data_IF_042664675273
#
_entry.id   IF_042664675273
#
_cell.length_a   1.000
_cell.length_b   1.000
_cell.length_c   1.000
_cell.angle_alpha   90.00
_cell.angle_beta   90.00
_cell.angle_gamma   90.00
#
_symmetry.space_group_name_H-M   'P 1'
#
loop_
_entity.id
_entity.type
_entity.pdbx_description
1 polymer ?
#
# COMPACT_ATOMS: atom_id res chain seq x y z
N UNK A 1 -14.41 -0.44 10.51
CA UNK A 1 -13.42 -0.20 11.69
C UNK A 1 -13.37 1.04 11.98
N UNK A 2 -12.99 1.45 13.39
CA UNK A 2 -12.96 3.06 13.56
C UNK A 2 -11.38 3.39 14.05
N UNK A 3 -10.29 4.17 13.67
CA UNK A 3 -9.38 4.58 14.52
C UNK A 3 -9.07 4.74 15.08
N UNK A 4 -7.96 5.17 15.98
CA UNK A 4 -7.85 5.84 17.04
C UNK A 4 -8.17 7.48 17.40
N UNK A 5 -7.98 8.14 15.90
CA UNK A 5 -8.38 9.61 15.79
C UNK A 5 -9.95 9.20 15.53
N UNK A 6 -10.52 8.63 15.38
CA UNK A 6 -11.61 8.70 14.89
C UNK A 6 -12.57 8.35 13.60
N UNK A 7 -11.24 8.29 12.69
CA UNK A 7 -11.49 8.08 11.07
C UNK A 7 -12.52 6.85 10.95
N UNK A 8 -13.17 6.72 9.93
CA UNK A 8 -13.78 5.43 9.59
C UNK A 8 -12.83 4.73 8.46
N UNK A 9 -12.56 4.05 8.84
CA UNK A 9 -11.72 3.07 7.94
C UNK A 9 -12.85 1.63 7.22
N UNK A 10 -12.81 1.70 6.04
CA UNK A 10 -13.85 0.56 5.30
C UNK A 10 -12.94 -0.49 5.11
N UNK A 11 -13.48 -1.78 5.71
CA UNK A 11 -12.86 -3.07 5.51
C UNK A 11 -13.71 -4.42 4.90
N UNK A 12 -13.03 -4.98 4.32
CA UNK A 12 -14.29 -6.47 4.15
C UNK A 12 -13.14 -7.64 4.08
N UNK A 13 -14.15 -8.69 4.83
CA UNK A 13 -13.23 -9.87 5.00
C UNK A 13 -14.06 -11.09 4.48
N UNK A 14 -13.25 -11.96 3.70
CA UNK A 14 -13.54 -12.69 3.04
C UNK A 14 -12.96 -14.09 3.49
N UNK A 15 -13.27 -15.61 2.98
CA UNK A 15 -12.81 -16.59 3.45
C UNK A 15 -13.21 -16.71 4.89
N UNK A 16 -12.94 -18.20 5.48
CA UNK A 16 -13.29 -18.82 6.38
C UNK A 16 -11.96 -19.43 7.51
N UNK A 17 -10.95 -18.92 7.04
CA UNK A 17 -9.40 -20.08 7.44
C UNK A 17 -8.61 -18.59 8.63
N UNK A 18 -7.56 -18.56 8.81
CA UNK A 18 -6.77 -18.06 9.85
C UNK A 18 -6.63 -16.72 8.92
N UNK A 19 -7.09 -15.49 9.81
CA UNK A 19 -6.73 -14.53 9.33
C UNK A 19 -5.57 -13.74 9.12
N UNK A 20 -5.66 -13.06 7.18
CA UNK A 20 -4.43 -12.55 6.77
C UNK A 20 -4.71 -11.20 6.55
N UNK A 21 -4.53 -9.98 7.52
CA UNK A 21 -4.93 -8.80 7.12
C UNK A 21 -4.09 -8.27 5.58
N UNK A 22 -4.38 -7.61 4.86
CA UNK A 22 -3.24 -6.83 4.00
C UNK A 22 -3.62 -5.06 4.22
N UNK A 23 -2.16 -5.01 4.91
CA UNK A 23 -2.20 -3.26 5.32
C UNK A 23 -2.69 -2.63 4.11
N UNK A 24 -3.07 -1.47 4.13
CA UNK A 24 -3.33 -0.56 3.21
C UNK A 24 -2.25 0.23 2.36
N UNK A 25 -2.42 -0.11 1.01
CA UNK A 25 -1.93 0.62 -0.03
C UNK A 25 -2.72 1.46 -0.77
N UNK A 26 -2.20 2.77 -1.45
CA UNK A 26 -2.66 3.51 -2.21
C UNK A 26 -3.62 3.08 -3.97
N UNK A 27 -4.03 3.57 -4.31
CA UNK A 27 -4.87 3.10 -5.09
C UNK A 27 -5.98 2.01 -5.26
N UNK A 28 -6.75 2.24 -4.02
CA UNK A 28 -7.48 0.73 -3.93
C UNK A 28 -8.91 1.21 -3.54
N UNK A 29 -9.89 0.35 -3.90
CA UNK A 29 -11.34 0.50 -3.29
C UNK A 29 -12.09 -0.91 -3.57
N UNK A 30 -11.96 -1.17 -2.30
CA UNK A 30 -12.79 -2.58 -1.97
C UNK A 30 -13.76 -3.26 -3.09
N UNK A 31 -14.52 -2.41 -3.57
CA UNK A 31 -15.56 -2.65 -4.97
C UNK A 31 -14.58 -2.89 -5.99
N UNK A 32 -14.12 -1.86 -6.55
CA UNK A 32 -13.42 -2.13 -7.51
C UNK A 32 -12.35 -3.37 -7.88
N UNK A 33 -11.41 -3.52 -6.77
CA UNK A 33 -10.28 -4.47 -6.69
C UNK A 33 -10.68 -5.41 -7.33
N UNK A 34 -12.15 -6.03 -7.04
CA UNK A 34 -12.37 -7.58 -7.67
C UNK A 34 -11.95 -7.70 -8.80
N UNK A 35 -12.74 -6.35 -9.46
CA UNK A 35 -12.51 -6.54 -10.98
C UNK A 35 -11.26 -6.50 -11.73
N UNK A 36 -10.25 -5.86 -10.59
CA UNK A 36 -8.46 -5.42 -11.30
C UNK A 36 -8.12 -6.01 -11.60
N UNK A 37 -7.51 -6.03 -13.41
CA UNK A 37 -6.86 -7.17 -13.63
C UNK A 37 -5.44 -7.34 -12.80
N UNK A 38 -4.96 -6.40 -12.23
CA UNK A 38 -3.89 -7.03 -11.65
C UNK A 38 -4.08 -7.57 -10.04
N UNK A 39 -5.06 -7.27 -9.66
CA UNK A 39 -4.87 -8.04 -8.26
C UNK A 39 -6.22 -9.12 -7.83
N UNK A 40 -7.20 -8.92 -9.01
CA UNK A 40 -8.13 -10.09 -9.16
C UNK A 40 -7.88 -11.06 -8.56
N UNK A 41 -6.96 -11.83 -9.75
CA UNK A 41 -6.59 -13.26 -9.19
C UNK A 41 -5.69 -13.77 -7.85
N UNK A 42 -4.87 -12.52 -7.17
CA UNK A 42 -4.42 -12.79 -5.90
C UNK A 42 -5.51 -13.00 -4.77
N UNK A 43 -6.73 -11.50 -5.28
CA UNK A 43 -7.86 -11.79 -3.99
C UNK A 43 -8.33 -13.54 -3.72
N UNK A 44 -8.80 -13.39 -5.10
CA UNK A 44 -9.16 -15.24 -5.56
C UNK A 44 -8.60 -16.19 -4.38
N UNK A 45 -7.15 -16.50 -4.72
CA UNK A 45 -6.22 -17.30 -4.57
C UNK A 45 -5.92 -16.84 -2.73
N UNK A 46 -6.13 -16.24 -1.99
CA UNK A 46 -5.77 -15.25 -1.25
C UNK A 46 -7.23 -16.06 0.00
N UNK A 47 -8.53 -15.46 -0.38
CA UNK A 47 -9.45 -15.92 0.02
C UNK A 47 -9.72 -17.51 0.35
N UNK A 48 -9.15 -17.95 -0.60
CA UNK A 48 -9.16 -19.73 -0.94
C UNK A 48 -8.58 -20.44 0.70
N UNK A 49 -7.76 -19.91 0.92
CA UNK A 49 -6.61 -20.16 1.89
C UNK A 49 -6.20 -19.62 3.41
N UNK A 50 -7.60 -18.46 3.05
CA UNK A 50 -7.32 -17.53 4.47
C UNK A 50 -8.60 -16.78 4.53
N UNK A 51 -9.20 -16.21 6.23
CA UNK A 51 -9.86 -14.80 6.06
C UNK A 51 -9.11 -13.74 5.57
N UNK A 52 -9.21 -13.65 4.44
CA UNK A 52 -8.78 -12.58 3.51
C UNK A 52 -9.40 -11.17 3.94
N UNK A 53 -8.80 -10.05 5.01
CA UNK A 53 -9.09 -8.94 5.13
C UNK A 53 -8.45 -7.82 4.59
N UNK A 54 -9.04 -7.00 3.78
CA UNK A 54 -8.40 -6.04 3.18
C UNK A 54 -9.23 -4.36 3.91
N UNK A 55 -8.68 -3.71 3.28
CA UNK A 55 -8.90 -2.19 4.12
C UNK A 55 -8.43 -1.22 2.89
N UNK A 56 -9.34 -0.10 2.76
CA UNK A 56 -8.76 1.03 1.50
C UNK A 56 -8.39 2.25 3.06
N UNK A 57 -7.07 2.97 2.14
CA UNK A 57 -6.53 3.50 3.24
C UNK A 57 -7.44 4.83 3.44
N UNK A 58 -7.02 5.54 4.50
CA UNK A 58 -8.06 6.97 4.99
C UNK A 58 -7.16 7.99 3.90
N UNK A 59 -8.84 8.63 3.08
CA UNK A 59 -8.51 9.49 2.07
C UNK A 59 -8.53 8.73 1.02
N UNK A 60 -9.05 7.56 0.94
CA UNK A 60 -9.26 6.61 -0.53
C UNK A 60 -10.75 5.53 -0.49
N UNK A 61 -10.81 5.61 -1.71
CA UNK A 61 -11.84 4.11 -2.17
C UNK A 61 -13.31 4.39 -0.95
N UNK A 62 -13.65 3.43 0.12
CA UNK A 62 -14.71 3.79 0.83
C UNK A 62 -14.08 4.45 1.97
N UNK A 63 -13.06 4.39 2.70
CA UNK A 63 -12.52 5.07 4.13
C UNK A 63 -12.79 6.79 3.62
N UNK A 64 -12.74 7.05 5.00
CA UNK A 64 -13.09 8.54 4.99
C UNK A 64 -12.46 9.21 4.23
N UNK A 65 -12.99 10.26 3.29
CA UNK A 65 -12.12 11.19 2.47
C UNK A 65 -11.36 11.77 2.88
N UNK A 66 -11.55 12.85 3.96
CA UNK A 66 -11.26 14.04 4.13
C UNK A 66 -10.66 13.78 5.88
N UNK A 67 -9.98 12.67 6.34
CA UNK A 67 -9.27 11.99 7.70
C UNK A 67 -8.66 13.52 8.55
N UNK A 68 -9.10 13.65 9.35
CA UNK A 68 -8.41 14.83 10.79
C UNK A 68 -7.03 14.92 10.17
N UNK A 69 -6.39 13.35 10.24
CA UNK A 69 -4.97 13.32 10.48
C UNK A 69 -4.49 12.18 8.86
N UNK A 70 -3.86 12.79 7.93
CA UNK A 70 -2.82 12.18 7.42
C UNK A 70 -1.40 12.40 7.15
N UNK A 71 -1.27 10.70 8.48
CA UNK A 71 0.04 10.70 8.35
C UNK A 71 0.85 9.25 8.55
N UNK A 72 2.08 9.01 8.07
CA UNK A 72 2.25 7.44 8.35
C UNK A 72 2.08 6.62 9.29
N UNK A 73 2.11 7.45 10.84
CA UNK A 73 1.22 7.13 11.99
C UNK A 73 0.01 6.93 12.32
N UNK A 74 -1.03 7.51 11.53
CA UNK A 74 -2.19 7.44 11.89
C UNK A 74 -2.75 6.25 10.51
N UNK A 75 -1.83 6.14 9.60
CA UNK A 75 -2.09 4.93 8.70
C UNK A 75 -1.40 3.33 9.70
N UNK A 76 -0.75 3.60 10.30
CA UNK A 76 -0.23 2.13 11.37
C UNK A 76 -1.56 1.97 12.58
N UNK A 77 -1.96 3.19 12.80
CA UNK A 77 -3.43 3.14 13.89
C UNK A 77 -4.07 2.49 13.02
N UNK A 78 -4.09 2.86 11.66
CA UNK A 78 -5.31 2.25 10.77
C UNK A 78 -5.32 0.21 11.11
N UNK A 79 -4.01 0.28 10.40
CA UNK A 79 -3.94 -1.30 10.88
C UNK A 79 -4.59 -1.47 12.02
N UNK A 80 -4.33 -1.13 13.29
CA UNK A 80 -4.44 -1.75 14.44
C UNK A 80 -5.91 -2.07 14.48
N UNK A 81 -6.74 -0.77 14.34
CA UNK A 81 -8.21 -0.74 14.43
C UNK A 81 -8.49 -1.71 13.38
N UNK A 82 -7.87 -1.93 12.65
CA UNK A 82 -8.68 -3.25 11.63
C UNK A 82 -8.45 -4.49 12.09
N UNK A 83 -7.28 -4.62 12.65
CA UNK A 83 -7.09 -6.14 13.43
C UNK A 83 -7.97 -6.33 15.22
N UNK A 84 -8.15 -4.84 15.56
CA UNK A 84 -8.68 -5.23 16.84
C UNK A 84 -10.30 -5.44 16.58
N UNK A 85 -10.53 -4.91 15.51
CA UNK A 85 -12.34 -4.88 15.03
C UNK A 85 -12.83 -6.20 14.46
N UNK A 86 -11.48 -7.34 14.34
CA UNK A 86 -11.58 -8.53 14.12
C UNK A 86 -11.43 -9.44 14.85
N UNK A 87 -11.35 -8.95 16.35
CA UNK A 87 -11.41 -9.48 17.16
C UNK A 87 -10.44 -10.95 17.60
N UNK A 88 -9.75 -10.73 16.93
CA UNK A 88 -8.33 -11.82 16.48
C UNK A 88 -6.86 -11.46 17.80
N UNK A 89 -6.48 -12.71 18.87
CA UNK A 89 -5.55 -12.12 19.37
C UNK A 89 -3.81 -12.06 18.37
N UNK A 90 -4.25 -12.83 17.21
CA UNK A 90 -3.20 -12.45 16.20
C UNK A 90 -3.31 -13.06 15.26
N UNK A 91 -2.78 -12.16 13.90
CA UNK A 91 -2.83 -12.71 12.50
C UNK A 91 -1.78 -12.93 11.47
N UNK A 92 -2.40 -12.93 10.35
CA UNK A 92 -0.50 -12.77 9.40
C UNK A 92 -1.08 -11.79 8.85
N UNK A 93 0.01 -11.02 8.09
CA UNK A 93 0.06 -9.54 7.94
C UNK A 93 0.59 -9.60 6.74
N UNK A 94 -0.02 -9.05 5.75
CA UNK A 94 1.00 -8.78 4.47
C UNK A 94 0.62 -7.09 3.74
N UNK A 95 1.80 -6.97 3.42
CA UNK A 95 2.12 -6.01 3.04
C UNK A 95 2.81 -5.69 1.65
N UNK A 96 2.11 -4.96 0.50
CA UNK A 96 2.19 -4.52 -0.62
C UNK A 96 2.38 -3.32 -0.96
N UNK A 97 4.08 -2.65 -1.88
CA UNK A 97 4.32 -1.61 -2.16
C UNK A 97 4.48 -0.49 -0.95
N UNK A 98 3.87 0.68 -0.92
CA UNK A 98 3.40 1.23 -0.02
C UNK A 98 2.93 1.10 1.45
N UNK A 99 2.28 -0.20 1.30
CA UNK A 99 1.63 -1.04 2.75
C UNK A 99 2.65 -1.30 3.15
N UNK A 100 3.54 -2.12 2.76
CA UNK A 100 4.99 -2.81 3.18
C UNK A 100 5.39 -2.29 4.53
N UNK A 101 5.53 -0.55 4.56
CA UNK A 101 6.44 0.39 5.74
C UNK A 101 5.34 0.15 6.72
N UNK A 102 3.91 -0.09 6.20
CA UNK A 102 3.06 0.52 7.39
C UNK A 102 2.60 -1.11 8.06
N UNK A 103 2.87 -2.31 7.12
CA UNK A 103 2.81 -3.71 7.80
C UNK A 103 4.48 -3.62 8.68
N UNK A 104 5.49 -3.12 8.25
CA UNK A 104 6.79 -4.00 8.83
C UNK A 104 6.73 -2.89 10.58
N UNK A 105 5.95 -1.28 10.43
CA UNK A 105 6.08 -0.52 11.50
C UNK A 105 4.92 -1.62 12.57
N UNK A 106 3.72 -1.95 12.15
CA UNK A 106 2.95 -2.51 13.05
C UNK A 106 3.11 -3.69 13.56
N UNK A 107 4.12 -4.97 12.89
CA UNK A 107 4.87 -5.54 12.93
C UNK A 107 5.82 -5.98 14.19
N UNK A 108 6.38 -4.64 14.16
CA UNK A 108 7.26 -4.32 14.83
C UNK A 108 7.13 -3.48 16.41
N UNK A 109 5.39 -2.87 16.27
CA UNK A 109 5.30 -2.63 17.08
C UNK A 109 4.20 -3.73 18.07
N UNK A 110 4.12 -4.68 17.38
CA UNK A 110 3.04 -5.24 18.11
C UNK A 110 3.35 -6.85 17.23
N UNK A 111 4.65 -7.24 17.92
CA UNK A 111 5.20 -8.31 17.71
C UNK A 111 4.37 -9.58 18.24
N UNK A 112 3.81 -9.33 19.24
CA UNK A 112 2.56 -10.73 19.57
C UNK A 112 1.66 -10.55 18.48
N UNK A 113 1.02 -10.03 17.84
CA UNK A 113 0.02 -9.82 17.50
C UNK A 113 -0.17 -10.50 15.74
N UNK A 114 1.59 -10.29 15.43
CA UNK A 114 1.60 -10.96 14.09
C UNK A 114 2.33 -12.20 13.91
N UNK A 115 1.82 -13.25 13.56
CA UNK A 115 2.62 -14.44 13.47
C UNK A 115 3.34 -14.84 12.18
N UNK A 116 2.84 -14.22 11.40
CA UNK A 116 3.74 -14.28 10.27
C UNK A 116 3.78 -12.49 9.23
N UNK A 117 4.50 -12.36 8.20
CA UNK A 117 4.77 -10.71 7.78
C UNK A 117 5.21 -11.35 6.49
N UNK A 118 4.26 -10.92 5.33
CA UNK A 118 4.52 -10.77 4.00
C UNK A 118 4.84 -9.65 3.14
N UNK A 119 5.94 -9.72 3.12
CA UNK A 119 6.47 -8.35 2.50
C UNK A 119 6.42 -8.50 0.62
N UNK A 120 5.41 -7.39 -0.06
CA UNK A 120 5.42 -7.66 -1.64
C UNK A 120 6.27 -6.37 -2.55
N UNK A 121 7.11 -6.13 -2.75
CA UNK A 121 7.69 -5.12 -3.46
C UNK A 121 7.66 -4.46 -2.50
N UNK A 122 8.59 -4.20 -1.42
CA UNK A 122 8.37 -3.70 0.19
C UNK A 122 9.85 -2.19 0.04
N UNK A 123 9.98 -1.68 0.77
CA UNK A 123 10.61 -0.81 0.88
C UNK A 123 10.93 0.30 2.57
N UNK A 124 12.56 -0.09 3.00
CA UNK A 124 11.81 0.08 4.90
C UNK A 124 12.50 2.08 4.57
N UNK A 125 12.52 2.33 3.40
CA UNK A 125 13.46 3.67 3.16
C UNK A 125 12.28 4.44 1.88
N UNK A 126 11.55 5.71 2.21
CA UNK A 126 11.38 5.83 1.01
C UNK A 126 12.34 6.79 0.28
N UNK A 127 11.95 7.19 -0.76
CA UNK A 127 12.86 7.28 -2.20
C UNK A 127 13.75 8.40 -1.92
N UNK A 128 13.59 9.46 -1.01
CA UNK A 128 14.06 10.78 -0.83
C UNK A 128 15.22 10.29 0.27
N UNK A 129 14.99 9.47 1.20
CA UNK A 129 15.62 8.35 2.28
C UNK A 129 16.96 8.00 1.91
N UNK A 130 16.67 6.93 1.35
CA UNK A 130 17.57 6.23 0.43
C UNK A 130 18.00 6.10 -1.13
N UNK A 131 17.30 7.18 -2.07
CA UNK A 131 17.77 7.64 -3.30
C UNK A 131 19.38 8.52 -3.24
N UNK A 132 19.67 8.44 -4.43
CA UNK A 132 21.07 9.24 -4.73
C UNK A 132 20.27 10.69 -4.98
N UNK A 133 21.38 11.19 -5.19
CA UNK A 133 21.01 12.45 -5.59
C UNK A 133 20.34 12.89 -7.07
N UNK A 134 20.64 11.66 -7.94
CA UNK A 134 19.77 11.75 -9.23
C UNK A 134 18.94 10.98 -9.57
N UNK A 135 18.39 10.12 -8.70
CA UNK A 135 17.16 9.37 -8.25
C UNK A 135 16.46 10.27 -8.03
N UNK A 136 16.69 11.15 -6.78
CA UNK A 136 15.64 11.83 -6.40
C UNK A 136 15.52 13.58 -7.29
N UNK A 137 16.51 13.53 -7.80
CA UNK A 137 16.46 14.83 -8.75
C UNK A 137 15.57 14.52 -9.71
N UNK A 138 15.23 13.09 -10.47
CA UNK A 138 14.66 12.31 -11.55
C UNK A 138 12.88 12.32 -10.72
N UNK A 139 13.05 11.75 -9.63
CA UNK A 139 11.72 11.36 -9.18
C UNK A 139 11.18 12.93 -8.81
N UNK A 140 11.58 13.67 -8.67
CA UNK A 140 11.30 14.83 -8.09
C UNK A 140 10.58 15.98 -9.31
N UNK A 141 10.75 15.64 -10.26
CA UNK A 141 10.81 15.83 -11.80
C UNK A 141 9.55 15.59 -12.17
N UNK A 142 9.52 14.37 -12.22
CA UNK A 142 8.13 13.38 -12.37
C UNK A 142 7.11 13.69 -11.52
N UNK A 143 7.21 14.08 -10.55
CA UNK A 143 6.36 14.34 -9.42
C UNK A 143 5.36 15.43 -9.78
N UNK A 144 6.73 16.64 -10.02
CA UNK A 144 6.17 17.83 -10.31
C UNK A 144 5.33 17.78 -11.97
N UNK A 145 5.80 17.14 -12.78
CA UNK A 145 4.91 16.53 -13.99
C UNK A 145 3.70 16.30 -13.77
N UNK A 146 3.30 15.10 -12.64
CA UNK A 146 2.34 14.85 -12.77
C UNK A 146 1.25 15.37 -11.72
N UNK A 147 1.73 16.23 -11.07
CA UNK A 147 0.85 17.17 -10.43
C UNK A 147 -0.21 18.15 -11.09
N UNK A 148 0.80 18.45 -12.30
CA UNK A 148 -0.04 19.35 -13.26
C UNK A 148 -0.77 18.60 -14.34
N UNK A 149 -0.92 16.92 -14.25
CA UNK A 149 -1.32 16.55 -15.52
C UNK A 149 -2.49 15.87 -14.66
N UNK A 150 -2.13 15.51 -13.12
CA UNK A 150 -3.96 14.71 -12.97
C UNK A 150 -4.93 15.70 -12.92
N UNK A 151 -4.57 16.90 -13.54
CA UNK A 151 -5.80 17.71 -13.38
C UNK A 151 -6.11 17.32 -15.32
N UNK A 152 -5.83 16.77 -15.95
CA UNK A 152 -5.96 16.15 -17.22
C UNK A 152 -6.21 14.86 -17.06
N UNK A 153 -7.94 14.47 -16.88
CA UNK A 153 -8.25 13.32 -17.18
C UNK A 153 -7.64 12.21 -18.67
N UNK A 154 -6.33 11.18 -18.74
CA UNK A 154 -6.22 10.53 -19.84
C UNK A 154 -4.78 11.45 -20.03
N UNK A 155 -3.83 11.55 -19.27
CA UNK A 155 -2.22 11.65 -19.72
C UNK A 155 -1.55 10.24 -20.27
N UNK A 156 -0.73 10.76 -20.81
CA UNK A 156 0.32 10.49 -21.44
C UNK A 156 1.50 10.21 -20.02
N UNK A 157 1.35 11.11 -19.63
CA UNK A 157 2.51 10.80 -18.19
C UNK A 157 1.43 9.86 -17.05
N UNK A 158 0.10 9.68 -16.86
CA UNK A 158 -0.28 8.74 -16.52
C UNK A 158 -0.17 7.19 -16.62
N UNK A 159 -0.06 6.81 -18.06
CA UNK A 159 0.22 6.04 -18.75
C UNK A 159 1.54 5.52 -18.14
N UNK A 160 2.46 6.76 -18.22
CA UNK A 160 3.94 6.71 -18.03
C UNK A 160 4.30 5.99 -16.77
N UNK A 161 3.66 6.59 -15.81
CA UNK A 161 3.41 6.62 -13.98
C UNK A 161 3.32 5.11 -13.92
N UNK A 162 2.16 4.46 -14.72
CA UNK A 162 1.26 3.38 -14.39
C UNK A 162 2.46 1.90 -14.71
N UNK A 163 2.94 2.27 -15.82
CA UNK A 163 4.53 2.05 -16.57
C UNK A 163 5.73 1.40 -15.50
N UNK A 164 5.78 2.33 -14.30
CA UNK A 164 6.81 2.25 -13.32
C UNK A 164 6.13 1.11 -12.35
N UNK A 165 4.75 1.31 -12.01
CA UNK A 165 3.90 -0.14 -10.96
C UNK A 165 4.37 -1.76 -12.09
N UNK A 166 3.69 -1.14 -12.93
CA UNK A 166 3.11 -2.65 -13.96
C UNK A 166 4.40 -2.45 -15.04
N UNK A 167 5.24 -2.96 -14.92
CA UNK A 167 6.41 -3.01 -16.14
C UNK A 167 6.02 -3.81 -17.24
N UNK A 168 5.43 -3.82 -18.10
CA UNK A 168 4.56 -4.48 -19.30
C UNK A 168 3.85 -4.72 -19.22
N UNK A 169 2.92 -4.02 -18.63
CA UNK A 169 1.29 -4.32 -18.45
C UNK A 169 0.62 -4.43 -19.96
N UNK A 170 -0.47 -5.18 -19.82
CA UNK A 170 -1.18 -5.28 -21.32
C UNK A 170 -2.40 -3.82 -21.06
N UNK A 171 -2.90 -3.93 -21.96
CA UNK A 171 -3.97 -2.80 -22.56
C UNK A 171 -5.32 -2.68 -21.60
N UNK A 172 -5.37 -4.21 -20.93
CA UNK A 172 -6.61 -4.18 -20.32
C UNK A 172 -6.25 -3.57 -18.83
N UNK A 173 -5.00 -3.95 -18.48
CA UNK A 173 -4.39 -3.48 -17.21
C UNK A 173 -4.56 -1.81 -16.90
N UNK A 174 -3.66 -1.50 -17.82
CA UNK A 174 -3.89 0.21 -18.46
C UNK A 174 -5.19 0.74 -18.29
N UNK A 175 -5.89 -0.12 -19.16
CA UNK A 175 -7.65 0.98 -20.03
C UNK A 175 -8.27 0.69 -18.18
N UNK A 176 -8.22 -0.29 -17.60
CA UNK A 176 -8.72 -0.47 -16.10
C UNK A 176 -8.52 0.45 -15.63
N UNK A 177 -7.28 0.71 -14.96
CA UNK A 177 -6.84 2.05 -13.92
C UNK A 177 -7.16 3.10 -14.74
N UNK A 178 -7.03 3.64 -16.12
CA UNK A 178 -7.86 4.77 -16.56
C UNK A 178 -8.92 4.68 -16.66
N UNK A 179 -10.04 4.11 -16.59
CA UNK A 179 -11.40 4.42 -16.07
C UNK A 179 -11.89 4.15 -14.74
N UNK A 180 -11.12 3.56 -13.96
CA UNK A 180 -11.51 3.32 -12.42
C UNK A 180 -10.17 4.48 -11.01
N UNK A 181 -9.94 5.44 -12.33
CA UNK A 181 -9.04 6.79 -11.35
C UNK A 181 -9.88 7.31 -10.86
N UNK A 182 -10.71 8.13 -10.92
CA UNK A 182 -11.45 8.50 -10.03
C UNK A 182 -12.40 7.82 -9.05
N UNK A 183 -12.58 6.67 -8.81
CA UNK A 183 -13.34 6.00 -7.91
C UNK A 183 -12.13 5.97 -6.31
N UNK A 184 -10.92 5.77 -6.78
CA UNK A 184 -9.69 5.90 -5.78
C UNK A 184 -9.87 6.94 -4.89
N UNK A 185 -10.05 8.04 -5.03
CA UNK A 185 -9.88 9.34 -4.64
C UNK A 185 -9.34 10.66 -4.59
N UNK A 186 -9.29 11.64 -4.36
CA UNK A 186 -9.29 13.56 -4.58
C UNK A 186 -7.93 13.34 -4.93
N UNK A 187 -7.50 13.40 -5.72
CA UNK A 187 -5.96 13.99 -6.24
C UNK A 187 -5.13 14.96 -5.63
N UNK A 188 -5.52 16.03 -4.54
CA UNK A 188 -4.51 16.44 -3.56
C UNK A 188 -4.32 15.35 -2.17
N UNK A 189 -5.12 14.09 -2.39
CA UNK A 189 -4.89 13.17 -1.24
C UNK A 189 -4.23 12.21 -2.24
N UNK A 190 -3.97 11.83 -3.34
CA UNK A 190 -3.09 10.99 -3.90
C UNK A 190 -1.67 11.85 -4.15
N UNK A 191 -1.52 13.37 -3.91
CA UNK A 191 0.02 13.85 -3.95
C UNK A 191 0.22 13.98 -2.83
N UNK A 192 -0.55 13.98 -1.63
CA UNK A 192 0.16 14.07 -0.58
C UNK A 192 0.22 12.44 -0.04
N UNK A 193 -0.02 11.51 -0.36
CA UNK A 193 0.33 10.00 -0.12
C UNK A 193 2.11 10.29 -0.85
N UNK A 194 1.86 10.35 -1.77
CA UNK A 194 3.19 10.10 -2.81
C UNK A 194 4.48 11.04 -2.19
N UNK A 195 3.78 12.64 -1.46
CA UNK A 195 4.84 13.03 -0.53
C UNK A 195 5.30 12.40 0.58
N UNK A 196 4.48 11.76 1.46
CA UNK A 196 4.45 11.45 2.40
C UNK A 196 5.49 9.72 2.41
N UNK A 197 5.07 9.03 0.77
CA UNK A 197 5.97 7.87 1.02
C UNK A 197 7.55 8.20 0.42
N UNK A 198 7.98 9.24 0.08
CA UNK A 198 9.18 9.56 -0.28
C UNK A 198 10.15 10.03 0.99
N UNK A 199 9.35 9.86 1.76
CA UNK A 199 9.98 10.38 3.07
C UNK A 199 9.92 9.65 4.42
N UNK A 200 9.63 7.79 4.06
CA UNK A 200 9.05 7.25 5.26
C UNK A 200 10.43 6.67 5.41
N UNK A 201 10.95 6.51 6.69
CA UNK A 201 12.45 5.73 7.41
C UNK A 201 11.51 4.72 8.47
N UNK A 202 11.06 3.45 8.18
CA UNK A 202 11.44 2.63 9.42
C UNK A 202 12.23 1.67 9.46
N UNK A 203 13.46 2.27 9.24
CA UNK A 203 14.54 1.03 9.48
C UNK A 203 14.96 0.63 10.62
N UNK A 204 15.21 1.95 11.46
CA UNK A 204 15.22 1.39 13.09
C UNK A 204 14.05 -0.01 13.62
N UNK A 205 13.57 0.18 12.91
CA UNK A 205 11.87 -0.64 13.66
C UNK A 205 12.07 -1.80 13.32
N UNK A 206 12.77 -2.24 12.19
CA UNK A 206 12.86 -4.13 11.53
C UNK A 206 13.64 -4.53 12.80
N UNK A 207 14.52 -4.52 13.91
CA UNK A 207 15.02 -5.03 14.36
C UNK A 207 14.07 -5.93 15.61
N UNK A 208 12.46 -5.48 15.80
CA UNK A 208 11.89 -5.60 16.65
C UNK A 208 10.61 -6.51 16.06
N UNK A 209 10.88 -6.98 15.08
CA UNK A 209 10.00 -7.53 14.19
C UNK A 209 9.98 -9.09 14.57
N UNK A 210 9.13 -9.91 15.14
CA UNK A 210 9.34 -11.34 15.47
C UNK A 210 9.03 -12.32 14.41
N UNK A 211 8.17 -11.36 13.70
CA UNK A 211 7.55 -12.69 12.84
C UNK A 211 8.27 -13.11 12.03
N UNK A 212 7.62 -14.52 11.81
CA UNK A 212 8.34 -14.93 10.61
C UNK A 212 8.30 -14.40 9.17
N UNK A 213 8.90 -14.35 8.51
CA UNK A 213 9.04 -13.40 7.33
C UNK A 213 9.64 -13.63 6.26
N UNK A 214 8.62 -13.19 5.04
CA UNK A 214 8.96 -13.60 3.57
C UNK A 214 9.17 -12.27 2.79
N UNK A 215 9.88 -12.23 2.26
CA UNK A 215 10.22 -10.62 1.19
C UNK A 215 9.88 -11.62 -0.39
N UNK A 216 9.17 -11.45 -0.99
CA UNK A 216 9.27 -10.83 -2.19
C UNK A 216 9.37 -10.05 -2.95
N UNK A 217 10.20 -10.36 -4.41
CA UNK A 217 10.42 -8.95 -5.14
C UNK A 217 10.62 -9.05 -5.95
N UNK A 218 9.71 -8.12 -7.46
CA UNK A 218 9.83 -7.90 -8.84
C UNK A 218 11.41 -7.50 -9.31
N UNK A 219 12.03 -8.16 -9.98
CA UNK A 219 13.48 -7.64 -10.71
C UNK A 219 13.18 -6.45 -11.25
N UNK A 220 11.98 -5.92 -11.42
CA UNK A 220 11.59 -4.91 -13.26
C UNK A 220 10.55 -3.79 -11.94
N UNK A 221 10.93 -3.85 -10.46
CA UNK A 221 9.95 -2.81 -10.21
C UNK A 221 10.56 -1.62 -10.08
N UNK A 222 9.81 -0.66 -10.90
CA UNK A 222 10.43 0.93 -10.95
C UNK A 222 10.28 1.92 -10.16
N UNK A 223 9.55 1.85 -9.25
CA UNK A 223 8.87 2.13 -7.78
C UNK A 223 9.69 1.73 -6.70
N UNK A 224 10.02 0.72 -6.28
CA UNK A 224 11.00 0.33 -5.17
C UNK A 224 11.70 -0.71 -5.67
N UNK A 225 13.04 -0.30 -6.34
CA UNK A 225 13.74 -1.59 -6.74
C UNK A 225 14.57 -2.33 -6.44
N UNK A 226 14.84 -3.23 -6.57
CA UNK A 226 14.92 -4.74 -6.05
C UNK A 226 15.95 -4.55 -4.94
N UNK A 227 16.79 -4.07 -4.62
CA UNK A 227 18.16 -3.20 -3.95
C UNK A 227 17.01 -3.03 -2.25
N UNK A 228 16.04 -2.50 -2.94
CA UNK A 228 15.31 -2.05 -1.58
C UNK A 228 14.70 -3.23 -0.45
N UNK A 229 14.04 -4.02 -1.84
CA UNK A 229 13.58 -5.19 -0.95
C UNK A 229 14.74 -6.45 -0.53
N UNK A 230 16.32 -6.05 -1.29
CA UNK A 230 16.80 -6.92 -0.46
C UNK A 230 17.63 -6.14 0.70
N UNK A 231 17.50 -4.91 0.97
CA UNK A 231 18.03 -4.14 2.24
C UNK A 231 16.48 -4.32 3.74
N UNK A 232 15.42 -5.14 3.33
CA UNK A 232 14.39 -5.52 4.13
C UNK A 232 14.70 -6.86 4.35
N UNK A 233 14.70 -8.26 3.38
CA UNK A 233 15.72 -9.06 3.69
C UNK A 233 16.76 -9.82 4.16
#
# INVERSE_FOLDING_TARGET
>A
SKSKDGTEIANAASGKRFPLVKAPNWITNLETDRTNPSYRHWIGELERSNRFVRSDMRGFGLSELEPEAFTFESMVEDVAAVVDDLGVETCDLIGVAHGAPIAMSYAARNPERVRKLILVNSFAAGWRVRGNAEEISWRNSLMEMNKREWAFRRSLLGEMFLTLYFPGADTEVIDWHNKHFPEFGPVPRLEAMIELAADIDVRDELKNIRAETLVCHSKQDGNAPLYAGKAVA
#
